data_IF_953693333180
#
_entry.id   IF_953693333180
#
_cell.length_a   1.000
_cell.length_b   1.000
_cell.length_c   1.000
_cell.angle_alpha   90.00
_cell.angle_beta   90.00
_cell.angle_gamma   90.00
#
_symmetry.space_group_name_H-M   'P 1'
#
loop_
_entity.id
_entity.type
_entity.pdbx_description
1 polymer ?
#
# COMPACT_ATOMS: atom_id res chain seq x y z
N UNK A 1 12.19 17.95 16.63
CA UNK A 1 12.55 19.51 15.77
C UNK A 1 11.12 19.89 15.72
N UNK A 2 10.09 20.40 17.32
CA UNK A 2 9.06 20.47 17.18
C UNK A 2 9.64 22.68 17.71
N UNK A 3 9.14 23.29 16.15
CA UNK A 3 9.41 24.89 16.16
C UNK A 3 8.26 25.00 14.88
N UNK A 4 7.21 25.99 15.27
CA UNK A 4 6.18 25.92 14.49
C UNK A 4 6.53 27.82 14.53
N UNK A 5 5.86 27.82 13.15
CA UNK A 5 6.29 29.02 12.24
C UNK A 5 5.85 30.46 13.64
N UNK A 6 6.77 31.69 13.12
CA UNK A 6 6.73 32.46 13.78
C UNK A 6 6.07 33.47 12.84
N UNK A 7 5.58 34.80 13.49
CA UNK A 7 4.74 36.13 12.84
C UNK A 7 5.50 37.12 12.60
N UNK A 8 6.88 37.24 11.46
CA UNK A 8 7.55 38.19 11.17
C UNK A 8 8.84 37.40 11.68
N UNK A 9 9.09 36.57 10.84
CA UNK A 9 10.57 35.02 10.57
C UNK A 9 11.76 36.45 10.04
N UNK A 10 12.96 36.05 11.25
CA UNK A 10 13.68 36.72 10.04
C UNK A 10 14.42 36.12 9.54
N UNK A 11 15.20 36.68 8.21
CA UNK A 11 16.43 35.90 7.32
C UNK A 11 16.49 34.60 7.62
N UNK A 12 17.48 35.06 9.15
CA UNK A 12 18.30 33.69 9.36
C UNK A 12 17.06 32.97 10.11
N UNK A 13 16.32 33.04 10.28
CA UNK A 13 14.81 31.91 10.49
C UNK A 13 14.33 31.47 9.68
N UNK A 14 14.01 31.97 8.70
CA UNK A 14 13.63 31.42 7.15
C UNK A 14 14.74 30.87 6.57
N UNK A 15 15.79 31.01 6.03
CA UNK A 15 16.78 29.79 6.35
C UNK A 15 17.38 28.77 6.59
N UNK A 16 16.95 28.60 8.22
CA UNK A 16 16.85 27.65 9.50
C UNK A 16 15.88 26.84 8.79
N UNK A 17 14.85 27.75 8.56
CA UNK A 17 13.37 26.56 8.57
C UNK A 17 13.17 25.92 7.15
N UNK A 18 13.68 26.51 6.40
CA UNK A 18 14.44 26.10 4.94
C UNK A 18 15.05 24.59 4.76
N UNK A 19 15.82 24.53 5.90
CA UNK A 19 16.56 23.74 6.18
C UNK A 19 16.50 22.48 6.55
N UNK A 20 15.32 22.45 7.49
CA UNK A 20 14.68 21.69 8.45
C UNK A 20 14.71 20.46 7.54
N UNK A 21 13.61 20.40 6.74
CA UNK A 21 13.51 19.04 6.15
C UNK A 21 14.61 18.32 5.93
N UNK A 22 16.30 18.99 5.07
CA UNK A 22 17.50 18.41 5.13
C UNK A 22 17.73 17.88 6.00
N UNK A 23 17.73 18.15 7.41
CA UNK A 23 18.36 18.28 8.63
C UNK A 23 17.71 16.93 8.78
N UNK A 24 16.34 16.98 9.23
CA UNK A 24 15.61 15.78 9.80
C UNK A 24 15.98 14.63 9.32
N UNK A 25 16.39 14.39 7.97
CA UNK A 25 17.26 13.38 6.84
C UNK A 25 17.66 12.92 7.33
N UNK A 26 19.31 13.38 7.78
CA UNK A 26 20.62 13.33 8.16
C UNK A 26 21.06 13.15 9.83
N UNK A 27 19.95 14.13 10.74
CA UNK A 27 20.05 13.87 11.66
C UNK A 27 19.46 12.74 12.60
N UNK A 28 20.17 12.11 13.45
CA UNK A 28 19.88 10.87 14.37
C UNK A 28 20.24 11.67 15.92
N UNK A 29 19.33 11.07 16.64
CA UNK A 29 19.84 11.75 18.40
C UNK A 29 20.57 10.15 18.56
N UNK A 30 21.94 10.87 19.28
CA UNK A 30 22.53 10.17 19.46
C UNK A 30 22.67 9.74 21.03
N UNK A 31 22.69 8.72 21.35
CA UNK A 31 22.61 8.16 22.54
C UNK A 31 23.63 8.16 24.09
N UNK A 32 24.08 9.28 25.03
CA UNK A 32 24.95 9.19 25.82
C UNK A 32 24.53 8.10 27.21
N UNK A 33 23.65 9.08 28.20
CA UNK A 33 23.45 8.60 28.85
C UNK A 33 21.79 8.13 28.84
N UNK A 34 20.94 8.29 28.11
CA UNK A 34 19.95 8.18 27.04
C UNK A 34 18.51 8.49 28.32
N UNK A 35 18.88 9.25 29.09
CA UNK A 35 18.04 10.56 30.08
C UNK A 35 17.26 11.27 29.20
N UNK A 36 17.75 12.05 28.31
CA UNK A 36 17.32 12.50 27.37
C UNK A 36 16.61 12.34 26.31
N UNK A 37 16.30 11.54 25.56
CA UNK A 37 15.61 10.68 24.92
C UNK A 37 14.70 9.87 25.04
N UNK A 38 13.66 9.95 24.45
CA UNK A 38 12.20 9.42 24.29
C UNK A 38 12.16 8.45 23.42
N UNK A 39 11.81 7.25 23.73
CA UNK A 39 12.19 6.20 22.85
C UNK A 39 11.69 6.09 21.53
N UNK A 40 10.02 6.32 21.47
CA UNK A 40 8.72 6.39 20.70
C UNK A 40 8.72 7.51 19.77
N UNK A 41 9.46 8.63 20.29
CA UNK A 41 9.20 10.22 19.74
C UNK A 41 10.39 10.40 18.81
N UNK A 42 11.45 10.04 19.42
CA UNK A 42 12.58 10.51 18.60
C UNK A 42 13.61 9.60 17.48
N UNK A 43 14.42 10.25 16.42
CA UNK A 43 14.93 9.25 15.65
C UNK A 43 16.04 8.67 16.00
N UNK A 44 16.30 7.42 17.14
CA UNK A 44 17.82 7.19 17.10
C UNK A 44 18.19 5.59 17.13
N UNK A 45 17.32 5.44 15.96
CA UNK A 45 18.06 4.26 15.33
C UNK A 45 18.90 4.51 14.07
N UNK A 46 19.77 3.54 14.09
CA UNK A 46 20.65 3.71 13.09
C UNK A 46 20.06 3.34 11.93
N UNK A 47 19.37 3.77 11.25
CA UNK A 47 18.67 3.97 9.59
C UNK A 47 19.20 4.93 9.25
N UNK A 48 19.17 4.75 7.73
CA UNK A 48 18.92 5.70 6.53
C UNK A 48 17.72 6.31 5.69
N UNK A 49 16.82 6.73 6.06
CA UNK A 49 17.10 7.96 7.23
C UNK A 49 16.61 7.42 8.32
N UNK A 50 17.46 8.34 9.36
CA UNK A 50 17.11 7.80 11.15
C UNK A 50 15.47 8.18 10.90
N UNK A 51 15.14 6.88 12.11
CA UNK A 51 13.73 6.76 12.58
C UNK A 51 14.01 6.47 13.72
N UNK A 52 12.16 6.90 14.31
CA UNK A 52 11.85 5.90 15.86
C UNK A 52 11.68 4.48 15.50
N UNK A 53 11.97 3.51 16.50
CA UNK A 53 11.70 2.46 16.34
C UNK A 53 10.44 1.89 15.81
N UNK A 54 10.48 0.45 15.61
CA UNK A 54 9.22 -0.52 15.31
C UNK A 54 8.83 -0.86 16.42
N UNK A 55 7.48 -0.97 17.24
CA UNK A 55 7.01 -1.84 18.37
C UNK A 55 6.86 -3.45 17.41
N UNK A 56 6.93 -4.58 18.28
CA UNK A 56 5.82 -5.75 17.87
C UNK A 56 4.42 -6.11 18.22
N UNK A 57 3.89 -4.88 18.64
CA UNK A 57 2.00 -4.81 18.68
C UNK A 57 2.15 -4.69 19.93
N UNK A 58 2.93 -4.18 21.12
CA UNK A 58 2.60 -3.90 21.81
C UNK A 58 2.08 -2.36 22.23
N UNK A 59 1.55 -1.95 23.49
CA UNK A 59 1.40 -0.49 23.76
C UNK A 59 2.69 0.42 23.92
N UNK A 60 2.57 1.21 23.43
CA UNK A 60 3.63 2.46 23.59
C UNK A 60 3.47 3.22 24.39
N UNK A 61 4.49 3.14 25.50
CA UNK A 61 4.39 3.91 26.43
C UNK A 61 5.65 5.56 26.07
N UNK A 62 4.91 6.72 25.60
CA UNK A 62 5.24 7.58 25.48
C UNK A 62 6.43 8.53 26.18
N UNK A 63 5.67 7.96 27.57
CA UNK A 63 6.70 8.04 28.77
C UNK A 63 8.41 7.75 28.69
N UNK A 64 8.26 6.36 28.20
CA UNK A 64 9.16 5.64 28.17
C UNK A 64 10.38 6.22 27.72
N UNK A 65 11.62 6.13 28.38
CA UNK A 65 13.61 6.40 27.92
C UNK A 65 14.23 5.70 27.64
N UNK A 66 15.14 6.36 27.09
CA UNK A 66 16.41 5.09 26.63
C UNK A 66 17.06 4.25 27.62
N UNK A 67 16.81 5.36 29.07
CA UNK A 67 18.56 4.79 29.77
C UNK A 67 17.26 3.88 30.64
N UNK A 68 16.08 3.84 30.61
CA UNK A 68 15.61 1.95 31.19
C UNK A 68 15.84 0.96 30.25
N UNK A 69 15.86 1.30 29.21
CA UNK A 69 16.17 0.18 28.23
C UNK A 69 17.65 -0.27 28.17
N UNK A 70 18.50 0.67 29.58
CA UNK A 70 20.11 0.49 29.61
C UNK A 70 20.48 -0.17 30.82
N UNK A 71 21.03 -1.19 31.29
CA UNK A 71 21.58 -1.36 32.49
C UNK A 71 22.44 -0.26 32.80
N UNK A 72 22.57 0.73 33.81
CA UNK A 72 23.41 1.35 33.98
C UNK A 72 24.92 1.32 34.56
N UNK A 73 24.96 -0.25 34.98
CA UNK A 73 26.10 -1.00 36.24
C UNK A 73 27.07 -1.35 34.63
N UNK A 74 26.56 -2.39 34.05
CA UNK A 74 27.13 -2.59 33.19
C UNK A 74 26.96 -2.17 31.58
N UNK A 75 26.60 -0.74 31.83
CA UNK A 75 25.98 -0.06 30.07
C UNK A 75 26.15 -1.05 29.02
N UNK A 76 25.32 -2.08 29.18
CA UNK A 76 24.40 -2.53 28.18
C UNK A 76 23.03 -2.66 27.94
N UNK A 77 23.02 -2.99 27.14
CA UNK A 77 20.58 -3.39 26.78
C UNK A 77 20.43 -4.31 27.66
N UNK A 78 19.46 -3.62 28.47
CA UNK A 78 18.83 -4.71 28.63
C UNK A 78 17.83 -5.68 27.82
N UNK A 79 18.06 -6.66 27.42
CA UNK A 79 17.90 -7.44 26.30
C UNK A 79 16.00 -7.74 26.49
N UNK A 80 15.68 -8.56 27.63
CA UNK A 80 14.88 -8.94 27.94
C UNK A 80 13.63 -7.53 27.27
N UNK A 81 14.19 -6.41 28.05
CA UNK A 81 13.18 -5.11 27.59
C UNK A 81 13.09 -4.92 26.46
N UNK A 82 14.27 -5.25 25.34
CA UNK A 82 14.20 -5.55 23.86
C UNK A 82 13.04 -6.04 23.05
N UNK A 83 13.49 -7.46 23.76
CA UNK A 83 12.74 -8.48 22.59
C UNK A 83 10.96 -7.89 23.17
N UNK A 84 11.17 -7.50 24.35
CA UNK A 84 8.96 -7.51 24.99
C UNK A 84 8.72 -6.13 23.85
N UNK A 85 9.33 -5.24 24.17
CA UNK A 85 8.88 -3.76 23.56
C UNK A 85 9.01 -3.71 21.59
N UNK A 86 10.04 -3.86 21.42
CA UNK A 86 10.59 -3.81 19.67
C UNK A 86 10.42 -4.64 18.88
N UNK A 87 10.01 -4.66 17.46
CA UNK A 87 10.36 -5.38 16.28
C UNK A 87 11.59 -5.91 16.28
N UNK A 88 12.05 -7.33 15.98
CA UNK A 88 12.76 -8.27 16.11
C UNK A 88 13.52 -7.54 14.78
N UNK A 89 13.28 -6.86 13.77
CA UNK A 89 14.37 -6.28 12.93
C UNK A 89 15.31 -5.01 13.32
N UNK A 90 14.43 -4.46 14.60
CA UNK A 90 15.07 -3.15 15.34
C UNK A 90 16.29 -3.64 16.30
N UNK A 91 15.83 -4.61 16.82
CA UNK A 91 16.84 -5.03 18.23
C UNK A 91 18.37 -5.09 17.88
N UNK A 92 18.89 -5.90 16.53
CA UNK A 92 20.17 -6.00 16.13
C UNK A 92 20.60 -4.38 15.76
N UNK A 93 19.81 -3.49 15.58
CA UNK A 93 20.12 -1.80 15.46
C UNK A 93 20.48 -1.41 16.22
N UNK A 94 19.37 -1.24 17.57
CA UNK A 94 19.91 -0.81 18.74
C UNK A 94 21.24 -1.61 19.78
N UNK A 95 21.34 -2.55 19.23
CA UNK A 95 22.30 -3.55 20.20
C UNK A 95 23.79 -2.60 19.59
N UNK A 96 23.70 -2.06 18.12
CA UNK A 96 25.03 -1.59 17.28
C UNK A 96 25.08 -0.47 18.04
N UNK A 97 24.22 0.07 18.85
CA UNK A 97 24.74 1.70 20.10
C UNK A 97 25.34 1.11 20.92
N UNK A 98 26.44 1.64 21.21
CA UNK A 98 27.13 1.80 22.24
C UNK A 98 26.30 2.88 23.31
N UNK A 99 25.91 2.57 24.42
CA UNK A 99 25.70 3.60 25.39
C UNK A 99 27.04 4.44 26.13
N UNK A 100 27.34 5.18 26.60
CA UNK A 100 28.84 6.07 26.85
C UNK A 100 28.70 5.44 28.04
N UNK A 101 30.24 5.36 28.58
CA UNK A 101 30.58 4.66 29.86
C UNK A 101 30.52 5.70 30.50
N UNK A 102 30.63 6.95 30.37
CA UNK A 102 30.61 7.80 30.88
C UNK A 102 29.52 8.28 30.74
N UNK A 103 29.04 9.68 31.93
CA UNK A 103 27.78 10.41 32.00
C UNK A 103 28.29 11.23 31.10
N UNK A 104 27.67 11.10 29.49
CA UNK A 104 27.33 11.99 28.64
C UNK A 104 25.82 12.35 28.48
N UNK A 105 25.37 13.73 27.67
CA UNK A 105 24.60 14.11 27.49
C UNK A 105 23.75 13.50 26.35
N UNK A 106 22.74 13.28 26.09
CA UNK A 106 22.15 12.29 24.70
C UNK A 106 22.15 14.29 23.47
N UNK A 107 22.55 13.90 22.41
CA UNK A 107 22.68 15.21 21.46
C UNK A 107 22.13 14.41 19.97
N UNK A 108 22.45 15.32 19.02
CA UNK A 108 22.68 14.53 17.67
C UNK A 108 23.99 14.69 16.71
N UNK A 109 24.04 13.47 16.30
CA UNK A 109 25.02 13.46 15.38
C UNK A 109 24.48 13.01 13.73
N UNK A 110 25.50 13.58 12.86
CA UNK A 110 25.28 13.50 11.58
C UNK A 110 25.58 12.52 11.27
N UNK A 111 24.26 11.64 10.15
CA UNK A 111 25.10 10.54 9.99
C UNK A 111 25.89 10.42 8.56
N UNK A 112 26.15 11.60 7.96
CA UNK A 112 26.63 10.98 6.52
C UNK A 112 28.13 11.51 6.66
N UNK A 113 28.55 11.41 7.91
CA UNK A 113 29.93 11.94 8.76
C UNK A 113 30.23 10.57 9.35
N UNK A 114 31.63 10.52 9.36
CA UNK A 114 32.59 9.65 10.18
C UNK A 114 32.30 10.30 11.86
N UNK A 115 32.67 11.56 11.59
CA UNK A 115 32.95 12.47 12.66
C UNK A 115 31.41 12.22 13.46
N UNK A 116 30.69 12.22 12.68
CA UNK A 116 28.78 12.46 12.98
C UNK A 116 28.77 13.80 13.11
N UNK A 117 29.79 15.15 12.33
CA UNK A 117 29.36 16.83 12.61
C UNK A 117 29.11 16.76 11.49
N UNK A 118 27.89 17.86 11.19
CA UNK A 118 27.37 18.45 9.99
C UNK A 118 28.93 19.04 9.55
N UNK A 119 29.14 18.81 7.68
CA UNK A 119 29.42 20.10 7.26
C UNK A 119 28.35 20.77 5.73
N UNK A 120 28.97 21.76 5.67
CA UNK A 120 28.41 22.42 4.11
C UNK A 120 27.84 21.16 3.48
N UNK A 121 29.40 20.59 3.00
CA UNK A 121 29.65 19.45 1.53
C UNK A 121 28.92 18.81 2.31
N UNK A 122 28.82 18.30 3.07
CA UNK A 122 27.85 16.69 3.43
C UNK A 122 26.40 17.24 3.20
N UNK A 123 25.76 18.47 3.95
CA UNK A 123 24.46 18.73 3.58
C UNK A 123 24.12 18.63 2.06
N UNK A 124 24.98 19.58 1.10
CA UNK A 124 24.72 19.92 -0.11
C UNK A 124 24.73 18.54 -0.63
N UNK A 125 25.68 17.56 -0.88
CA UNK A 125 25.11 15.94 -1.34
C UNK A 125 24.32 15.72 -1.15
N UNK A 126 23.05 15.31 0.29
CA UNK A 126 21.95 15.16 0.48
C UNK A 126 21.14 15.67 -0.08
N UNK A 127 21.28 17.10 0.35
CA UNK A 127 20.45 18.18 -0.98
C UNK A 127 19.96 17.51 -2.60
N UNK A 128 21.31 16.73 -2.90
CA UNK A 128 21.25 16.77 -4.62
C UNK A 128 20.85 15.60 -4.42
N UNK A 129 21.12 14.37 -3.64
CA UNK A 129 20.54 13.01 -3.48
C UNK A 129 19.08 13.34 -3.47
N UNK A 130 18.52 13.89 -2.65
CA UNK A 130 16.99 14.11 -2.03
C UNK A 130 16.45 14.75 -3.51
N UNK A 131 17.44 15.89 -4.06
CA UNK A 131 16.75 16.24 -5.37
C UNK A 131 16.56 15.02 -6.50
N UNK A 132 17.47 14.59 -6.71
CA UNK A 132 17.22 13.57 -7.60
C UNK A 132 16.28 11.83 -7.30
N UNK A 133 15.95 11.92 -6.38
CA UNK A 133 14.92 10.98 -5.97
C UNK A 133 13.72 11.63 -5.84
N UNK A 134 13.17 13.01 -6.09
CA UNK A 134 12.60 13.59 -6.12
C UNK A 134 12.08 13.51 -7.88
N UNK A 135 13.54 14.58 -8.45
CA UNK A 135 13.01 14.21 -9.77
C UNK A 135 12.32 13.16 -10.56
N UNK A 136 12.38 11.86 -10.41
CA UNK A 136 11.18 10.69 -11.23
C UNK A 136 10.37 11.04 -11.06
N UNK A 137 9.45 10.82 -10.10
CA UNK A 137 7.80 11.46 -9.79
C UNK A 137 7.83 12.76 -10.88
N UNK A 138 8.67 14.02 -10.80
CA UNK A 138 8.34 15.16 -10.80
C UNK A 138 8.41 15.13 -12.60
N UNK A 139 9.24 14.33 -13.53
CA UNK A 139 9.52 13.89 -14.54
C UNK A 139 8.80 12.64 -14.98
N UNK A 140 8.08 11.91 -14.42
CA UNK A 140 6.94 11.44 -15.14
C UNK A 140 5.43 12.02 -14.89
N UNK A 141 5.44 12.94 -14.03
CA UNK A 141 4.34 13.95 -13.95
C UNK A 141 4.41 15.00 -15.40
N UNK A 142 5.33 15.81 -14.91
CA UNK A 142 5.63 16.32 -16.21
C UNK A 142 5.80 15.76 -18.20
N UNK A 143 5.91 14.61 -17.96
CA UNK A 143 5.36 13.88 -19.12
C UNK A 143 4.10 13.29 -19.49
N UNK A 144 3.43 13.19 -18.14
CA UNK A 144 1.87 13.17 -18.35
C UNK A 144 1.37 13.33 -19.26
N UNK A 145 -0.30 13.01 -19.87
CA UNK A 145 -0.68 13.91 -20.80
C UNK A 145 -1.34 14.60 -19.87
N UNK A 146 -1.54 14.75 -18.86
CA UNK A 146 -2.30 15.98 -17.91
C UNK A 146 -1.65 17.06 -17.90
N UNK A 147 -2.30 17.99 -17.85
CA UNK A 147 -2.04 19.31 -18.26
C UNK A 147 -1.19 20.45 -17.02
N UNK A 148 -0.01 20.65 -17.21
CA UNK A 148 0.53 21.17 -16.14
C UNK A 148 -0.18 22.58 -15.83
N UNK A 149 0.05 23.17 -14.71
CA UNK A 149 -0.38 24.25 -14.26
C UNK A 149 0.41 25.15 -13.22
N UNK A 150 0.92 25.81 -14.16
CA UNK A 150 1.77 26.84 -13.17
C UNK A 150 1.78 27.58 -12.10
N UNK A 151 2.28 26.89 -10.29
CA UNK A 151 2.00 27.68 -8.93
C UNK A 151 0.39 26.94 -8.66
N UNK A 152 0.08 26.17 -9.27
CA UNK A 152 -1.04 25.19 -9.11
C UNK A 152 -0.93 23.75 -8.75
N UNK A 153 -0.37 22.99 -10.07
CA UNK A 153 0.45 21.89 -10.39
C UNK A 153 1.12 21.67 -10.97
N UNK A 154 2.42 20.79 -10.58
CA UNK A 154 2.84 20.19 -9.47
C UNK A 154 3.15 21.65 -8.09
N UNK A 155 2.54 21.44 -7.64
CA UNK A 155 2.42 21.82 -5.92
C UNK A 155 3.25 21.16 -4.77
N UNK A 156 3.77 21.86 -3.70
CA UNK A 156 4.24 21.51 -2.66
C UNK A 156 3.30 20.64 -1.32
N UNK A 157 2.57 21.06 -2.00
CA UNK A 157 0.90 20.66 -1.35
C UNK A 157 0.16 19.43 -1.68
N UNK A 158 0.25 18.16 -1.03
CA UNK A 158 -0.42 17.16 -1.33
C UNK A 158 -1.70 17.23 -2.08
N UNK A 159 -2.84 17.85 -0.99
CA UNK A 159 -3.67 18.36 -0.95
C UNK A 159 -4.58 19.26 -2.29
N UNK A 160 -3.55 20.66 -2.43
CA UNK A 160 -3.79 21.14 -3.73
C UNK A 160 -3.32 20.07 -5.15
N UNK A 161 -2.52 19.35 -5.28
CA UNK A 161 -2.24 18.75 -6.32
C UNK A 161 -3.35 17.55 -6.74
N UNK A 162 -3.99 16.73 -5.12
CA UNK A 162 -4.93 16.31 -5.73
C UNK A 162 -6.31 16.81 -5.99
N UNK A 163 -6.56 18.21 -5.01
CA UNK A 163 -7.46 19.29 -5.62
C UNK A 163 -7.29 19.48 -7.28
N UNK A 164 -6.35 19.27 -7.43
CA UNK A 164 -5.70 19.65 -9.21
C UNK A 164 -6.63 18.69 -10.16
N UNK A 165 -6.00 17.65 -9.79
CA UNK A 165 -6.18 16.04 -10.21
C UNK A 165 -7.61 16.01 -10.28
N UNK A 166 -8.44 15.95 -8.84
CA UNK A 166 -9.71 15.65 -9.26
C UNK A 166 -10.76 16.17 -9.90
N UNK A 167 -10.29 17.59 -9.91
CA UNK A 167 -11.43 18.87 -9.73
C UNK A 167 -10.82 19.54 -11.05
N UNK A 168 -10.09 20.12 -10.72
CA UNK A 168 -9.74 21.59 -11.56
C UNK A 168 -9.22 21.38 -12.48
N UNK A 169 -8.10 20.03 -13.35
CA UNK A 169 -7.65 20.01 -14.72
C UNK A 169 -9.25 20.05 -15.41
N UNK A 170 -10.40 18.86 -15.38
CA UNK A 170 -11.46 18.80 -15.55
C UNK A 170 -11.69 20.25 -16.05
N UNK A 171 -11.60 21.66 -15.48
CA UNK A 171 -12.29 23.21 -15.51
C UNK A 171 -11.33 23.74 -16.31
N UNK A 172 -9.68 23.25 -16.19
CA UNK A 172 -8.66 23.51 -17.51
C UNK A 172 -8.98 23.19 -18.40
N UNK A 173 -9.76 22.35 -18.56
CA UNK A 173 -9.85 21.81 -20.41
C UNK A 173 -9.33 20.22 -20.51
N UNK A 174 -9.01 19.52 -19.50
CA UNK A 174 -8.52 18.30 -19.44
C UNK A 174 -9.50 16.92 -19.81
N UNK A 175 -9.38 15.89 -20.74
CA UNK A 175 -10.66 15.51 -20.84
C UNK A 175 -10.60 13.88 -19.72
N UNK A 176 -11.96 13.68 -19.97
CA UNK A 176 -11.84 12.09 -18.61
C UNK A 176 -10.57 10.99 -19.47
N UNK A 177 -10.48 11.35 -20.34
CA UNK A 177 -9.59 10.05 -20.25
C UNK A 177 -7.78 10.57 -20.07
N UNK A 178 -7.63 11.73 -20.06
CA UNK A 178 -6.56 11.99 -19.75
C UNK A 178 -6.17 12.02 -18.44
N UNK A 179 -7.77 12.22 -17.62
CA UNK A 179 -7.60 12.36 -15.72
C UNK A 179 -7.87 10.61 -15.76
N UNK A 180 -8.42 9.90 -16.43
CA UNK A 180 -8.28 8.40 -16.26
C UNK A 180 -7.10 7.80 -15.94
N UNK A 181 -5.68 8.22 -16.47
CA UNK A 181 -4.49 8.22 -16.31
C UNK A 181 -3.74 8.44 -15.02
N UNK A 182 -4.52 9.58 -13.73
CA UNK A 182 -4.14 9.62 -12.97
C UNK A 182 -3.73 8.91 -11.73
N UNK A 183 -4.86 7.56 -11.39
CA UNK A 183 -4.84 6.68 -10.69
C UNK A 183 -2.86 5.78 -11.50
N UNK A 184 -3.53 5.38 -12.44
CA UNK A 184 -2.10 4.45 -12.91
C UNK A 184 -0.68 5.39 -13.04
N UNK A 185 -0.76 6.31 -13.41
CA UNK A 185 0.44 7.50 -12.86
C UNK A 185 0.59 7.39 -11.43
N UNK A 186 -0.21 7.49 -10.47
CA UNK A 186 0.22 7.37 -8.78
C UNK A 186 0.48 5.95 -8.29
N UNK A 187 0.23 5.23 -9.07
CA UNK A 187 0.37 3.28 -8.43
C UNK A 187 1.48 3.09 -9.31
N UNK A 188 1.99 3.56 -10.62
CA UNK A 188 3.48 3.45 -11.47
C UNK A 188 4.61 4.03 -10.34
N UNK A 189 4.61 5.40 -10.14
CA UNK A 189 5.38 6.02 -9.40
C UNK A 189 5.70 5.42 -7.85
N UNK A 190 3.97 5.02 -7.31
CA UNK A 190 4.42 3.98 -6.21
C UNK A 190 5.30 3.04 -6.44
N UNK A 191 4.85 2.54 -7.54
CA UNK A 191 5.87 0.86 -7.91
C UNK A 191 6.83 0.94 -8.14
N UNK A 192 7.12 2.16 -8.74
CA UNK A 192 8.75 2.47 -8.90
C UNK A 192 9.67 3.28 -8.10
N UNK A 193 9.04 3.55 -7.17
CA UNK A 193 9.28 3.81 -5.38
C UNK A 193 9.38 2.72 -4.83
N UNK A 194 8.69 1.22 -4.84
CA UNK A 194 9.19 0.29 -4.09
C UNK A 194 10.35 -0.44 -4.62
N UNK A 195 10.16 -0.51 -6.16
CA UNK A 195 10.79 -1.23 -6.30
C UNK A 195 12.81 -0.68 -6.61
N UNK A 196 12.77 0.78 -6.24
CA UNK A 196 14.27 1.29 -5.93
C UNK A 196 14.61 1.43 -4.17
N UNK A 197 12.87 1.25 -3.61
CA UNK A 197 13.26 0.70 -1.70
C UNK A 197 13.97 -0.35 -1.61
N UNK A 198 13.13 -1.54 -1.90
CA UNK A 198 13.47 -2.90 -1.78
C UNK A 198 14.74 -3.76 -2.66
N UNK A 199 14.66 -3.61 -4.10
CA UNK A 199 15.45 -4.31 -4.85
C UNK A 199 16.22 -3.26 -5.04
N UNK A 200 16.61 -1.99 -5.14
CA UNK A 200 17.70 -0.98 -5.59
C UNK A 200 17.78 -0.80 -6.63
N UNK A 201 16.52 -1.31 -7.83
CA UNK A 201 16.32 -0.68 -9.10
C UNK A 201 15.81 0.48 -9.50
N UNK A 202 16.34 1.09 -10.20
CA UNK A 202 15.76 2.80 -11.06
C UNK A 202 14.65 2.66 -12.33
N UNK A 203 13.76 2.49 -11.86
CA UNK A 203 12.91 2.31 -13.00
C UNK A 203 12.88 4.00 -13.69
N UNK A 204 13.06 3.98 -15.20
CA UNK A 204 12.97 5.23 -15.83
C UNK A 204 11.69 5.94 -15.88
N UNK A 205 11.55 7.05 -15.70
CA UNK A 205 9.99 7.77 -16.05
C UNK A 205 9.22 7.72 -17.29
N UNK A 206 10.20 7.56 -18.48
CA UNK A 206 9.45 6.65 -19.93
C UNK A 206 8.81 5.63 -19.53
N UNK A 207 9.61 4.57 -18.99
CA UNK A 207 8.92 3.18 -18.96
C UNK A 207 7.54 3.11 -17.87
N UNK A 208 7.61 4.37 -16.99
CA UNK A 208 6.75 4.20 -15.72
C UNK A 208 4.89 5.01 -16.90
N UNK A 209 4.98 5.22 -18.00
CA UNK A 209 3.98 6.55 -18.65
C UNK A 209 3.36 5.11 -20.08
N UNK A 210 4.62 4.82 -20.75
CA UNK A 210 4.32 3.98 -21.93
C UNK A 210 3.23 2.83 -21.37
N UNK A 211 3.22 2.38 -19.68
CA UNK A 211 2.20 1.35 -19.63
C UNK A 211 0.89 2.32 -19.39
N UNK A 212 0.81 3.93 -18.93
CA UNK A 212 -0.50 4.58 -18.52
C UNK A 212 -1.29 4.77 -20.25
N UNK A 213 -0.41 5.13 -20.90
CA UNK A 213 -1.09 5.34 -22.23
C UNK A 213 -1.66 4.08 -23.28
N UNK A 214 -1.07 2.74 -23.54
CA UNK A 214 -1.63 1.25 -23.62
C UNK A 214 -2.83 0.99 -22.77
N UNK A 215 -2.66 1.01 -21.17
CA UNK A 215 -3.48 0.72 -20.42
C UNK A 215 -4.81 1.58 -20.03
N UNK A 216 -4.72 2.83 -20.61
CA UNK A 216 -5.81 4.06 -20.77
C UNK A 216 -6.71 3.58 -21.88
N UNK A 217 -5.88 3.35 -23.04
CA UNK A 217 -6.57 3.13 -24.71
C UNK A 217 -6.99 1.56 -24.44
N UNK A 218 -6.29 0.60 -23.71
CA UNK A 218 -7.29 -0.86 -23.78
C UNK A 218 -8.10 -1.16 -22.48
N UNK A 219 -8.61 0.56 -21.83
CA UNK A 219 -9.58 -0.13 -21.34
C UNK A 219 -11.06 1.33 -21.83
N UNK A 220 -10.26 1.67 -22.93
CA UNK A 220 -11.58 2.39 -24.17
C UNK A 220 -12.58 1.46 -24.52
N UNK A 221 -13.35 0.55 -23.86
CA UNK A 221 -14.55 0.16 -24.22
C UNK A 221 -14.24 -0.92 -25.35
N UNK A 222 -13.32 -1.58 -25.37
CA UNK A 222 -12.90 -3.01 -26.10
C UNK A 222 -14.47 -3.48 -26.05
N UNK A 223 -15.41 -3.63 -26.72
CA UNK A 223 -16.41 -4.68 -27.37
C UNK A 223 -15.68 -5.59 -27.81
N UNK A 224 -14.16 -6.31 -27.57
CA UNK A 224 -13.87 -7.29 -27.73
C UNK A 224 -15.28 -8.52 -27.27
N UNK A 225 -16.11 -9.41 -28.32
CA UNK A 225 -16.42 -10.74 -28.53
C UNK A 225 -16.15 -10.75 -26.60
N UNK A 226 -17.16 -10.95 -26.11
CA UNK A 226 -16.07 -11.90 -24.66
C UNK A 226 -16.29 -13.44 -25.60
N UNK A 227 -15.20 -13.71 -24.69
CA UNK A 227 -14.69 -15.51 -25.22
C UNK A 227 -15.70 -16.24 -23.90
N UNK A 228 -16.72 -16.97 -24.64
CA UNK A 228 -17.90 -18.05 -23.78
C UNK A 228 -16.85 -18.92 -24.13
N UNK A 229 -17.14 -20.09 -22.69
CA UNK A 229 -18.48 -19.81 -21.76
C UNK A 229 -17.94 -18.80 -20.82
N UNK A 230 -18.51 -17.90 -19.72
CA UNK A 230 -18.04 -16.70 -19.11
C UNK A 230 -19.05 -17.16 -17.93
N UNK A 231 -18.48 -16.74 -16.35
CA UNK A 231 -19.02 -16.66 -15.21
C UNK A 231 -18.56 -15.31 -14.37
N UNK A 232 -19.43 -14.91 -14.18
CA UNK A 232 -19.34 -13.01 -13.17
C UNK A 232 -19.49 -13.92 -11.93
N UNK A 233 -18.92 -13.40 -10.87
CA UNK A 233 -19.18 -13.86 -9.30
C UNK A 233 -19.01 -12.29 -8.13
N UNK A 234 -19.19 -12.72 -7.24
CA UNK A 234 -19.52 -11.76 -6.38
C UNK A 234 -19.75 -12.48 -5.01
N UNK A 235 -19.12 -11.46 -3.52
CA UNK A 235 -19.65 -11.64 -2.77
C UNK A 235 -20.10 -10.72 -1.88
N UNK A 236 -21.52 -10.82 -1.04
CA UNK A 236 -22.19 -10.28 -0.15
C UNK A 236 -21.90 -10.58 1.38
N UNK A 237 -20.79 -9.61 2.32
CA UNK A 237 -20.36 -10.10 3.58
C UNK A 237 -20.66 -8.79 4.29
N UNK A 238 -21.43 -9.20 6.18
CA UNK A 238 -21.42 -8.32 6.65
C UNK A 238 -21.34 -8.62 8.15
N UNK A 239 -20.28 -7.75 8.69
CA UNK A 239 -19.51 -8.48 10.16
C UNK A 239 -20.73 -8.85 10.84
N UNK A 240 -22.01 -8.36 10.80
CA UNK A 240 -23.06 -8.92 11.87
C UNK A 240 -24.23 -9.78 10.96
N UNK A 241 -23.72 -10.09 10.71
CA UNK A 241 -24.90 -11.44 9.72
C UNK A 241 -24.14 -12.59 10.34
N UNK A 242 -25.05 -13.76 10.24
CA UNK A 242 -24.56 -15.53 10.80
C UNK A 242 -24.42 -15.73 9.13
N UNK A 243 -24.15 -15.24 8.17
CA UNK A 243 -23.95 -15.59 6.62
C UNK A 243 -23.52 -14.80 5.83
N UNK A 244 -22.44 -15.31 4.62
CA UNK A 244 -22.73 -14.89 3.89
C UNK A 244 -23.04 -14.91 2.64
N UNK A 245 -23.27 -14.08 1.82
CA UNK A 245 -24.03 -14.69 0.02
C UNK A 245 -23.34 -14.61 -0.93
N UNK A 246 -23.46 -15.51 -2.00
CA UNK A 246 -22.24 -15.10 -3.07
C UNK A 246 -23.58 -15.19 -4.33
N UNK A 247 -23.16 -14.51 -5.43
CA UNK A 247 -23.95 -14.25 -6.51
C UNK A 247 -22.95 -14.86 -7.90
N UNK A 248 -23.66 -15.56 -8.96
CA UNK A 248 -22.70 -15.81 -9.82
C UNK A 248 -24.14 -15.49 -11.18
N UNK A 249 -23.20 -15.34 -12.15
CA UNK A 249 -23.92 -15.02 -13.39
C UNK A 249 -23.30 -15.46 -14.57
N UNK A 250 -23.21 -16.70 -15.22
CA UNK A 250 -22.93 -17.77 -16.22
C UNK A 250 -23.54 -17.63 -17.73
N UNK A 251 -22.97 -17.12 -18.23
CA UNK A 251 -23.11 -17.36 -20.29
C UNK A 251 -22.54 -17.86 -20.73
N UNK A 252 -23.40 -19.60 -20.82
CA UNK A 252 -22.68 -20.21 -21.60
C UNK A 252 -22.93 -20.27 -22.73
N UNK A 253 -23.78 -19.54 -23.54
CA UNK A 253 -24.00 -19.18 -25.11
C UNK A 253 -24.43 -18.21 -25.14
N UNK A 254 -24.36 -17.41 -26.22
CA UNK A 254 -24.14 -15.71 -26.79
C UNK A 254 -26.24 -15.34 -26.16
N UNK A 255 -26.73 -14.77 -25.09
CA UNK A 255 -27.60 -14.37 -24.88
C UNK A 255 -28.55 -15.59 -23.59
N UNK A 256 -27.25 -16.78 -23.23
CA UNK A 256 -28.20 -17.44 -22.23
C UNK A 256 -27.62 -17.49 -20.91
N UNK A 257 -28.00 -16.72 -20.37
CA UNK A 257 -27.66 -16.71 -18.79
C UNK A 257 -28.52 -17.57 -17.73
N UNK A 258 -27.77 -18.47 -16.63
CA UNK A 258 -28.08 -18.65 -15.90
C UNK A 258 -27.53 -17.85 -14.47
N UNK A 259 -28.65 -17.77 -13.67
CA UNK A 259 -28.17 -16.84 -12.79
C UNK A 259 -27.61 -17.70 -11.17
N UNK A 260 -26.91 -17.52 -10.45
CA UNK A 260 -26.75 -18.55 -9.05
C UNK A 260 -26.85 -17.39 -8.11
N UNK A 261 -27.40 -17.82 -6.75
CA UNK A 261 -27.16 -17.43 -5.58
C UNK A 261 -27.00 -18.94 -4.60
N UNK A 262 -25.72 -18.46 -3.70
CA UNK A 262 -24.72 -19.35 -3.35
C UNK A 262 -24.75 -18.56 -1.34
N UNK A 263 -24.76 -19.77 -0.32
CA UNK A 263 -24.43 -18.72 0.67
C UNK A 263 -24.53 -20.06 1.39
N UNK A 264 -23.20 -19.89 2.44
CA UNK A 264 -23.07 -20.93 3.73
C UNK A 264 -22.77 -19.83 5.43
N UNK A 265 -22.86 -20.38 6.48
CA UNK A 265 -22.46 -19.82 7.40
C UNK A 265 -21.55 -18.76 7.08
N UNK A 266 -20.83 -17.88 8.02
CA UNK A 266 -20.10 -16.56 7.84
C UNK A 266 -18.72 -16.88 7.63
N UNK A 267 -18.36 -16.41 6.93
CA UNK A 267 -16.53 -16.40 6.68
C UNK A 267 -15.96 -15.28 7.70
N UNK A 268 -14.44 -15.49 7.83
CA UNK A 268 -13.62 -14.66 8.45
C UNK A 268 -13.55 -13.50 7.86
N UNK A 269 -13.75 -12.70 6.57
CA UNK A 269 -13.70 -11.48 6.01
C UNK A 269 -14.43 -11.84 4.58
N UNK A 270 -14.31 -10.21 4.00
CA UNK A 270 -14.65 -10.00 2.64
C UNK A 270 -14.30 -10.63 1.47
N UNK A 271 -12.85 -10.96 1.76
CA UNK A 271 -12.07 -11.72 0.83
C UNK A 271 -11.91 -12.97 1.31
N UNK A 272 -12.70 -14.08 2.11
CA UNK A 272 -13.09 -15.24 1.89
C UNK A 272 -14.16 -15.25 1.58
N UNK A 273 -15.11 -14.35 1.49
CA UNK A 273 -16.63 -14.77 0.86
C UNK A 273 -16.52 -14.23 -0.23
N UNK A 274 -15.28 -13.73 -0.89
CA UNK A 274 -14.86 -13.30 -2.61
C UNK A 274 -14.49 -14.58 -3.39
N UNK A 275 -13.62 -15.00 -2.24
CA UNK A 275 -13.28 -16.45 -3.20
C UNK A 275 -13.87 -17.94 -2.85
N UNK A 276 -14.44 -17.82 -1.47
CA UNK A 276 -15.94 -18.84 -1.84
C UNK A 276 -16.89 -18.64 -2.89
N UNK A 277 -16.75 -17.47 -2.89
CA UNK A 277 -18.11 -17.20 -4.11
C UNK A 277 -17.60 -17.90 -5.46
N UNK A 278 -16.29 -17.60 -5.84
CA UNK A 278 -15.37 -18.20 -6.86
C UNK A 278 -15.44 -19.74 -6.83
N UNK A 279 -15.19 -20.24 -5.61
CA UNK A 279 -15.16 -21.81 -5.90
C UNK A 279 -16.56 -22.19 -5.88
N UNK A 280 -17.71 -21.81 -5.76
CA UNK A 280 -18.56 -22.07 -5.76
C UNK A 280 -18.93 -22.23 -7.36
N UNK A 281 -18.67 -21.08 -7.72
CA UNK A 281 -18.97 -20.82 -9.06
C UNK A 281 -18.24 -22.51 -10.23
N UNK A 282 -17.12 -22.42 -9.67
CA UNK A 282 -16.15 -23.22 -10.48
C UNK A 282 -16.80 -24.58 -10.17
N UNK A 283 -17.70 -25.09 -8.82
CA UNK A 283 -18.13 -26.37 -8.74
C UNK A 283 -18.99 -26.34 -9.64
N UNK A 284 -19.98 -25.32 -9.52
CA UNK A 284 -21.15 -25.56 -10.36
C UNK A 284 -20.66 -25.88 -11.56
N UNK A 285 -19.74 -24.90 -12.39
CA UNK A 285 -19.36 -24.58 -13.62
C UNK A 285 -19.17 -26.05 -14.18
N UNK A 286 -18.47 -26.97 -13.61
CA UNK A 286 -18.19 -28.32 -13.52
C UNK A 286 -18.72 -29.03 -13.31
N UNK A 287 -20.12 -29.07 -12.46
CA UNK A 287 -21.22 -29.81 -12.38
C UNK A 287 -21.85 -29.90 -14.11
N UNK A 288 -22.35 -28.74 -14.44
CA UNK A 288 -22.78 -28.84 -15.50
C UNK A 288 -22.01 -28.89 -17.14
N UNK A 289 -20.70 -29.46 -16.61
CA UNK A 289 -19.97 -30.19 -17.75
C UNK A 289 -19.19 -28.91 -18.12
N UNK A 290 -18.67 -27.88 -18.12
CA UNK A 290 -17.84 -26.68 -18.51
C UNK A 290 -16.55 -26.99 -18.12
N UNK A 291 -15.90 -27.62 -18.67
CA UNK A 291 -14.34 -27.67 -18.14
C UNK A 291 -13.37 -26.86 -18.78
N UNK A 292 -13.98 -26.03 -19.42
CA UNK A 292 -13.22 -24.55 -19.86
C UNK A 292 -14.08 -23.71 -19.89
N UNK A 293 -13.70 -22.22 -18.91
CA UNK A 293 -14.05 -21.11 -18.31
C UNK A 293 -13.74 -19.91 -18.01
N UNK A 294 -14.03 -18.73 -18.16
CA UNK A 294 -13.47 -17.51 -17.87
C UNK A 294 -14.14 -16.84 -16.89
N UNK A 295 -13.79 -16.93 -15.63
CA UNK A 295 -13.86 -15.97 -14.73
C UNK A 295 -14.17 -14.30 -14.71
N UNK A 296 -15.06 -14.07 -14.12
CA UNK A 296 -14.74 -12.35 -13.59
C UNK A 296 -15.04 -11.88 -12.46
N UNK A 297 -14.64 -11.13 -11.91
CA UNK A 297 -14.89 -10.71 -10.04
C UNK A 297 -14.02 -9.16 -10.46
N UNK A 298 -15.48 -8.52 -9.27
CA UNK A 298 -14.80 -6.86 -9.24
C UNK A 298 -13.49 -6.65 -7.80
N UNK A 299 -13.12 -8.43 -7.34
CA UNK A 299 -12.03 -8.50 -6.49
C UNK A 299 -11.08 -8.35 -6.97
N UNK A 300 -10.33 -7.13 -7.33
CA UNK A 300 -8.97 -7.23 -7.49
C UNK A 300 -7.91 -7.61 -6.85
N UNK A 301 -7.97 -7.97 -5.03
CA UNK A 301 -6.93 -8.91 -4.48
C UNK A 301 -7.56 -10.37 -4.60
N UNK A 302 -8.31 -10.55 -4.64
CA UNK A 302 -8.46 -11.98 -5.20
C UNK A 302 -8.01 -12.19 -7.07
N UNK A 303 -8.17 -11.89 -7.65
CA UNK A 303 -7.77 -11.73 -9.16
C UNK A 303 -6.28 -11.95 -8.88
N UNK A 304 -5.19 -11.15 -8.34
CA UNK A 304 -3.98 -10.96 -8.52
C UNK A 304 -3.80 -11.97 -7.31
N UNK A 305 -4.17 -12.60 -6.57
CA UNK A 305 -3.87 -13.71 -5.10
C UNK A 305 -3.87 -14.70 -6.30
N UNK A 306 -4.72 -15.32 -7.16
CA UNK A 306 -5.11 -16.72 -8.07
C UNK A 306 -4.39 -16.28 -9.70
N UNK A 307 -3.56 -15.05 -10.01
CA UNK A 307 -2.82 -15.11 -10.77
C UNK A 307 -2.05 -14.79 -10.58
N UNK A 308 -1.13 -14.40 -9.71
CA UNK A 308 0.53 -14.53 -9.13
C UNK A 308 0.99 -15.65 -8.19
N UNK A 309 0.07 -16.36 -8.15
CA UNK A 309 0.71 -17.53 -7.27
C UNK A 309 1.17 -17.17 -5.79
N UNK A 310 0.42 -16.06 -5.07
CA UNK A 310 0.80 -15.68 -4.02
C UNK A 310 0.46 -16.84 -2.31
N UNK A 311 0.87 -17.18 -2.33
CA UNK A 311 0.62 -18.12 -1.35
C UNK A 311 -0.36 -17.12 0.41
N UNK A 312 -1.04 -17.34 0.29
CA UNK A 312 -2.03 -16.35 2.07
C UNK A 312 -2.01 -17.59 2.92
N UNK A 313 -1.44 -17.74 3.80
CA UNK A 313 -1.74 -18.80 5.47
C UNK A 313 -3.16 -18.95 5.65
N UNK A 314 -3.60 -17.49 5.61
CA UNK A 314 -5.19 -17.04 6.28
C UNK A 314 -5.80 -18.21 5.54
N UNK A 315 -5.55 -18.65 3.95
CA UNK A 315 -7.02 -18.69 3.14
C UNK A 315 -6.41 -20.44 2.48
N UNK A 316 -5.75 -21.32 3.30
CA UNK A 316 -5.38 -22.18 3.20
C UNK A 316 -6.92 -23.20 2.93
N UNK A 317 -7.58 -23.17 3.41
CA UNK A 317 -8.75 -24.26 3.14
C UNK A 317 -9.37 -23.97 1.92
N UNK A 318 -9.30 -22.60 1.57
CA UNK A 318 -10.00 -22.01 0.03
C UNK A 318 -9.00 -22.59 -0.94
N UNK A 319 -7.43 -21.87 -0.71
CA UNK A 319 -6.86 -22.34 -1.72
C UNK A 319 -6.50 -23.91 -2.10
N UNK A 320 -6.75 -24.80 -0.72
CA UNK A 320 -6.61 -26.16 -1.19
C UNK A 320 -8.21 -26.89 -2.15
N UNK A 321 -9.03 -25.90 -1.84
CA UNK A 321 -10.48 -26.32 -2.58
C UNK A 321 -10.45 -25.84 -4.27
N UNK A 322 -9.46 -24.43 -4.28
CA UNK A 322 -9.11 -23.97 -5.73
C UNK A 322 -8.44 -25.44 -6.36
N UNK A 323 -6.97 -25.54 -5.58
CA UNK A 323 -6.47 -26.41 -6.28
C UNK A 323 -6.81 -27.79 -6.56
N UNK A 324 -8.10 -28.25 -6.26
CA UNK A 324 -8.71 -29.74 -6.28
C UNK A 324 -9.95 -29.14 -7.60
N UNK A 325 -10.34 -27.81 -7.54
CA UNK A 325 -11.10 -27.68 -8.83
C UNK A 325 -10.47 -27.31 -9.34
N UNK A 326 -9.45 -26.78 -9.81
CA UNK A 326 -8.59 -26.23 -11.05
C UNK A 326 -8.00 -27.54 -11.66
N UNK A 327 -7.82 -28.32 -11.26
CA UNK A 327 -7.50 -29.92 -11.64
C UNK A 327 -8.49 -30.29 -12.97
N UNK A 328 -9.50 -30.04 -12.50
CA UNK A 328 -10.16 -30.44 -13.72
C UNK A 328 -10.62 -29.78 -14.52
N UNK A 329 -10.43 -28.40 -14.61
CA UNK A 329 -10.31 -27.26 -15.90
C UNK A 329 -9.37 -27.67 -17.22
N UNK A 330 -9.46 -27.91 -18.13
CA UNK A 330 -8.67 -27.62 -19.47
C UNK A 330 -8.33 -26.35 -19.93
N UNK A 331 -9.29 -25.14 -19.09
CA UNK A 331 -9.04 -23.86 -19.34
C UNK A 331 -9.51 -23.37 -18.46
N UNK A 332 -8.61 -22.28 -17.75
CA UNK A 332 -9.96 -21.50 -16.80
C UNK A 332 -8.88 -20.04 -16.63
N UNK A 333 -9.52 -19.09 -17.01
CA UNK A 333 -8.90 -17.91 -16.76
C UNK A 333 -9.96 -16.96 -15.34
N UNK A 334 -9.31 -16.18 -14.87
CA UNK A 334 -9.63 -15.26 -13.86
C UNK A 334 -9.07 -13.39 -14.26
N UNK A 335 -10.08 -12.91 -14.31
CA UNK A 335 -10.05 -11.41 -15.16
C UNK A 335 -11.12 -10.41 -14.56
N UNK A 336 -10.48 -9.31 -13.83
CA UNK A 336 -10.51 -8.40 -13.27
C UNK A 336 -11.79 -7.40 -14.09
N UNK A 337 -12.83 -7.20 -13.62
CA UNK A 337 -13.99 -6.59 -14.14
C UNK A 337 -14.26 -4.73 -13.20
N UNK A 338 -14.50 -4.33 -13.87
CA UNK A 338 -14.68 -3.25 -12.58
C UNK A 338 -16.58 -3.33 -12.09
N UNK A 339 -16.77 -3.08 -10.81
CA UNK A 339 -18.32 -2.81 -10.45
C UNK A 339 -19.41 -2.74 -11.25
N UNK A 340 -19.33 -1.09 -11.79
CA UNK A 340 -20.16 -1.43 -12.87
C UNK A 340 -20.65 -2.30 -14.11
N UNK A 341 -19.79 -3.16 -14.30
CA UNK A 341 -19.62 -4.23 -14.97
C UNK A 341 -20.51 -5.60 -14.39
N UNK A 342 -20.42 -5.85 -13.15
CA UNK A 342 -20.68 -6.91 -12.16
C UNK A 342 -21.88 -6.44 -11.35
N UNK A 343 -22.56 -6.04 -11.82
CA UNK A 343 -24.23 -4.94 -10.71
C UNK A 343 -25.10 -6.44 -10.66
N UNK A 344 -25.12 -7.57 -11.73
CA UNK A 344 -26.37 -8.92 -11.57
C UNK A 344 -25.35 -9.94 -10.66
N UNK A 345 -24.36 -10.07 -10.17
CA UNK A 345 -23.74 -10.65 -9.19
C UNK A 345 -24.00 -10.16 -8.00
N UNK A 346 -23.32 -8.86 -7.88
CA UNK A 346 -23.39 -8.08 -6.42
C UNK A 346 -25.45 -8.22 -5.86
N UNK A 347 -26.31 -7.90 -6.72
CA UNK A 347 -27.47 -7.92 -6.75
C UNK A 347 -27.95 -9.28 -5.94
N UNK A 348 -27.18 -10.65 -6.35
CA UNK A 348 -27.97 -11.76 -6.35
C UNK A 348 -27.13 -12.00 -4.84
N UNK A 349 -26.09 -11.78 -4.63
CA UNK A 349 -25.08 -11.83 -3.59
C UNK A 349 -25.77 -11.17 -2.29
N UNK A 350 -26.15 -10.01 -2.55
CA UNK A 350 -27.00 -8.94 -1.42
C UNK A 350 -28.43 -9.75 -1.34
N UNK A 351 -29.13 -10.12 -2.33
CA UNK A 351 -30.42 -10.65 -2.32
C UNK A 351 -30.31 -12.57 -1.34
N UNK A 352 -29.46 -12.87 -1.22
CA UNK A 352 -29.18 -14.11 -0.50
C UNK A 352 -29.32 -13.39 0.73
N UNK A 353 -28.81 -13.19 1.35
CA UNK A 353 -28.15 -12.32 2.92
C UNK A 353 -29.35 -11.75 2.99
N UNK A 354 -30.18 -11.00 2.21
CA UNK A 354 -31.70 -10.33 2.58
C UNK A 354 -32.57 -11.54 3.32
N UNK A 355 -32.55 -12.34 2.37
CA UNK A 355 -33.67 -13.59 2.52
C UNK A 355 -32.90 -14.31 3.72
N UNK A 356 -32.01 -14.51 3.94
CA UNK A 356 -31.85 -15.28 5.22
C UNK A 356 -31.77 -14.22 6.73
N UNK A 357 -31.84 -13.12 5.97
CA UNK A 357 -32.73 -12.10 7.52
C UNK A 357 -33.76 -12.25 7.84
N UNK A 358 -34.59 -12.56 6.71
CA UNK A 358 -36.21 -12.08 6.81
C UNK A 358 -36.57 -13.19 7.15
N UNK A 359 -36.07 -14.77 6.27
CA UNK A 359 -36.74 -15.86 6.68
C UNK A 359 -35.63 -17.05 6.74
N UNK A 360 -35.31 -16.68 8.51
CA UNK A 360 -34.10 -17.81 8.85
C UNK A 360 -34.97 -19.39 8.57
N UNK A 361 -34.00 -20.18 7.99
CA UNK A 361 -34.34 -21.76 7.68
C UNK A 361 -34.45 -22.10 8.92
#
# INVERSE_FOLDING_TARGET
MEVKTSNSPSFGWKSIMAAKDLLSEGLRRRIGSGYNTRVWSENWIPTIPPRQPKDNGSHRDHDLFVNQLIDQSSKTWKLDNLLSLFDPGDIPLIRSLRPSHNFSDDGFCWIYTKSGAYTVKSGYKLAGQIKERKRGALQTWALSSIPSAPGLFPSNSLYENFDYLLCRAKRNGATNTMLACFPWIAWFIWKARNEKVFNGKDILPPDTIAPTTETSEARGDDQSKPCLPRCQVDASWMANSDVFGGGLVMETEPEKHLYGSTGKEQVLSPLHAEFSSLLCAMMYSLHLGFMSMNFESDCLQMVNLINDEEEWPSLVSEWNEFVHLRYYFTGFSLSYISRKSNVRADLLAKGFVLRTETFPM
#
